data_IF_112687406233
#
_entry.id   IF_112687406233
#
_cell.length_a   1.000
_cell.length_b   1.000
_cell.length_c   1.000
_cell.angle_alpha   90.00
_cell.angle_beta   90.00
_cell.angle_gamma   90.00
#
_symmetry.space_group_name_H-M   'P 1'
#
loop_
_entity.id
_entity.type
_entity.pdbx_description
1 polymer ?
#
# COMPACT_ATOMS: atom_id res chain seq x y z
N UNK A 1 0.98 -11.34 -8.67
CA UNK A 1 0.63 -11.96 -7.79
C UNK A 1 0.68 -10.86 -6.30
N UNK A 2 -0.16 -10.74 -5.34
CA UNK A 2 -0.35 -9.87 -4.11
C UNK A 2 0.89 -10.24 -3.73
N UNK A 3 1.86 -9.68 -3.49
CA UNK A 3 2.73 -9.80 -2.23
C UNK A 3 2.33 -9.52 -0.40
N UNK A 4 2.05 -7.99 -0.27
CA UNK A 4 1.44 -7.47 1.03
C UNK A 4 0.14 -7.23 1.14
N UNK A 5 -0.75 -7.60 1.76
CA UNK A 5 -1.82 -6.89 2.00
C UNK A 5 -1.62 -5.85 2.77
N UNK A 6 -2.87 -4.88 2.66
CA UNK A 6 -2.79 -3.95 3.46
C UNK A 6 -3.45 -4.45 5.25
N UNK A 7 -3.48 -3.92 6.05
CA UNK A 7 -3.38 -3.96 7.50
C UNK A 7 -2.20 -4.32 8.45
N UNK A 8 -2.27 -4.99 9.42
CA UNK A 8 -1.26 -5.31 10.51
C UNK A 8 -0.76 -6.53 9.81
N UNK A 9 -0.29 -6.90 9.07
CA UNK A 9 0.69 -8.23 8.40
C UNK A 9 1.73 -8.07 9.27
N UNK A 10 2.37 -9.18 9.46
CA UNK A 10 3.40 -10.06 10.09
C UNK A 10 4.83 -8.58 9.80
N UNK A 11 4.84 -9.06 8.49
CA UNK A 11 5.99 -7.66 7.82
C UNK A 11 6.08 -6.26 8.53
N UNK A 12 4.21 -5.68 8.87
CA UNK A 12 4.24 -4.24 8.93
C UNK A 12 4.07 -4.40 10.61
N UNK A 13 4.24 -5.15 11.02
CA UNK A 13 4.48 -5.06 12.68
C UNK A 13 5.72 -5.23 13.05
N UNK A 14 6.55 -5.76 12.20
CA UNK A 14 8.13 -6.08 12.52
C UNK A 14 8.57 -4.68 12.21
N UNK A 15 8.15 -4.17 10.87
CA UNK A 15 8.82 -2.75 10.97
C UNK A 15 7.80 -1.32 10.62
N UNK A 16 6.89 -1.72 12.03
CA UNK A 16 5.84 -0.99 12.02
C UNK A 16 6.24 1.00 13.00
N UNK A 17 7.62 0.79 13.28
CA UNK A 17 8.58 1.86 13.38
C UNK A 17 9.19 3.04 12.40
N UNK A 18 9.73 2.29 11.58
CA UNK A 18 10.58 2.10 10.47
C UNK A 18 9.97 2.99 9.08
N UNK A 19 9.81 1.46 8.34
CA UNK A 19 8.24 1.68 7.03
C UNK A 19 7.11 2.14 7.43
N UNK A 20 6.68 1.74 8.18
CA UNK A 20 5.31 1.70 8.68
C UNK A 20 4.55 3.27 9.71
N UNK A 21 6.00 4.06 10.37
CA UNK A 21 5.35 4.86 11.74
C UNK A 21 4.34 5.85 11.07
N UNK A 22 4.69 6.19 9.60
CA UNK A 22 3.67 7.59 9.39
C UNK A 22 2.15 7.11 9.03
N UNK A 23 2.08 5.42 9.12
CA UNK A 23 0.95 5.14 8.76
C UNK A 23 0.04 3.93 9.85
N UNK A 24 0.13 5.02 11.46
CA UNK A 24 0.02 3.52 12.29
C UNK A 24 0.69 2.40 12.63
N UNK A 25 1.47 2.29 11.99
CA UNK A 25 2.28 0.71 12.38
C UNK A 25 1.80 -0.05 11.22
N UNK A 26 0.49 -0.32 10.48
CA UNK A 26 -0.05 -0.98 9.71
C UNK A 26 0.54 -0.68 8.06
N UNK A 27 0.37 -1.76 7.02
CA UNK A 27 1.11 -1.67 5.81
C UNK A 27 -0.88 -1.12 5.22
N UNK A 28 -0.42 0.45 4.95
CA UNK A 28 -0.86 1.32 4.55
C UNK A 28 -1.83 1.39 2.63
N UNK A 29 -1.48 0.03 2.07
CA UNK A 29 -1.21 -0.34 1.10
C UNK A 29 -1.67 -1.63 0.56
N UNK A 30 -1.60 -1.86 -0.76
CA UNK A 30 -1.89 -3.15 -1.31
C UNK A 30 0.09 -3.34 -2.37
N UNK A 31 0.81 -4.29 -1.45
CA UNK A 31 1.96 -4.58 -2.90
C UNK A 31 1.54 -5.67 -4.01
N UNK A 32 1.34 -5.52 -5.12
CA UNK A 32 1.08 -6.70 -6.36
C UNK A 32 2.91 -6.61 -6.34
N UNK A 33 3.25 -7.62 -6.27
CA UNK A 33 4.48 -8.52 -6.76
C UNK A 33 4.74 -8.42 -8.22
N UNK A 34 5.36 -7.77 -8.80
CA UNK A 34 5.74 -7.39 -10.88
C UNK A 34 6.93 -7.16 -10.48
N UNK A 35 7.47 -7.66 -11.87
CA UNK A 35 8.69 -7.39 -12.70
C UNK A 35 8.78 -5.92 -12.73
N UNK A 36 9.77 -5.48 -12.43
CA UNK A 36 10.34 -3.68 -12.83
C UNK A 36 9.92 -3.94 -14.45
N UNK A 37 9.39 -2.69 -14.93
CA UNK A 37 8.79 -2.59 -16.33
C UNK A 37 7.10 -2.46 -16.77
N UNK A 38 6.57 -3.60 -15.79
CA UNK A 38 5.35 -3.70 -15.89
C UNK A 38 4.70 -2.91 -15.78
N UNK A 39 3.65 -2.17 -16.63
CA UNK A 39 2.47 -1.57 -17.30
C UNK A 39 1.95 -1.48 -15.95
N UNK A 40 2.08 -0.15 -15.39
CA UNK A 40 0.71 0.18 -14.44
C UNK A 40 0.20 1.39 -14.20
N UNK A 41 -1.71 0.82 -14.46
CA UNK A 41 -2.62 1.62 -15.00
C UNK A 41 -3.44 2.22 -14.10
N UNK A 42 -4.25 3.42 -14.44
CA UNK A 42 -4.78 4.09 -13.73
C UNK A 42 -6.10 2.86 -13.11
N UNK A 43 -6.52 3.43 -11.66
CA UNK A 43 -7.84 1.97 -10.86
C UNK A 43 -8.90 2.41 -11.72
N UNK A 44 -9.17 3.94 -11.54
CA UNK A 44 -10.40 4.91 -12.18
C UNK A 44 -10.05 5.92 -12.75
N UNK A 45 -10.97 6.48 -13.11
CA UNK A 45 -10.71 8.26 -13.92
C UNK A 45 -10.49 9.11 -12.78
N UNK A 46 -9.56 9.93 -13.56
CA UNK A 46 -9.16 11.23 -12.47
C UNK A 46 -8.16 11.90 -12.73
N UNK A 47 -7.74 13.24 -12.03
CA UNK A 47 -6.73 13.84 -12.91
C UNK A 47 -5.36 13.87 -11.84
N UNK A 48 -4.10 13.82 -12.39
CA UNK A 48 -2.80 13.65 -11.71
C UNK A 48 -2.73 14.77 -10.61
N UNK A 49 -2.59 14.62 -9.37
CA UNK A 49 -2.45 15.60 -8.69
C UNK A 49 -0.80 15.45 -7.71
N UNK A 50 -0.38 14.67 -7.81
CA UNK A 50 1.13 14.70 -7.48
C UNK A 50 1.68 13.54 -8.15
N UNK A 51 3.70 14.34 -9.22
CA UNK A 51 4.43 13.23 -9.49
C UNK A 51 5.81 13.48 -8.86
N UNK A 52 5.96 12.18 -8.01
CA UNK A 52 7.37 11.89 -7.27
C UNK A 52 6.86 13.08 -5.93
N UNK A 53 6.00 13.30 -5.00
CA UNK A 53 5.85 13.48 -3.89
C UNK A 53 7.07 13.40 -2.71
N UNK A 54 7.85 12.88 -2.61
CA UNK A 54 8.62 12.55 -1.43
C UNK A 54 7.86 12.64 -0.35
N UNK A 55 7.27 13.63 -0.08
CA UNK A 55 6.48 13.56 1.50
C UNK A 55 5.59 12.94 1.69
N UNK A 56 5.49 12.04 0.71
CA UNK A 56 4.14 10.63 0.83
C UNK A 56 4.56 9.23 0.58
N UNK A 57 5.89 9.35 0.65
CA UNK A 57 6.41 8.38 0.78
C UNK A 57 6.64 7.39 -0.42
N UNK A 58 7.08 5.79 -0.40
CA UNK A 58 7.02 4.95 -1.12
C UNK A 58 7.51 5.49 -2.67
N UNK A 59 9.24 5.89 -2.41
CA UNK A 59 9.93 6.38 -3.40
C UNK A 59 11.05 5.05 -4.30
N UNK A 60 11.39 5.14 -5.12
CA UNK A 60 11.71 6.39 -5.58
C UNK A 60 10.91 7.33 -6.21
N UNK A 61 9.78 6.36 -7.20
CA UNK A 61 8.72 7.53 -8.16
C UNK A 61 7.78 6.97 -7.47
N UNK A 62 6.69 8.37 -7.93
CA UNK A 62 5.58 7.79 -7.33
C UNK A 62 4.42 8.52 -7.80
N UNK A 63 3.13 8.37 -7.58
CA UNK A 63 2.05 9.35 -8.75
C UNK A 63 0.82 9.62 -8.01
N UNK A 64 0.35 10.52 -7.72
CA UNK A 64 -1.01 10.53 -7.03
C UNK A 64 -2.30 10.76 -7.79
N UNK A 65 -3.46 10.26 -8.18
CA UNK A 65 -4.55 10.56 -9.03
C UNK A 65 -5.72 10.99 -8.16
N UNK A 66 -6.42 12.17 -7.90
CA UNK A 66 -7.60 12.57 -7.33
C UNK A 66 -8.56 11.50 -8.34
N UNK A 67 -9.74 11.02 -7.88
CA UNK A 67 -10.88 10.49 -8.32
C UNK A 67 -12.00 11.43 -7.99
N UNK A 68 -12.91 11.69 -8.68
CA UNK A 68 -14.38 12.14 -8.76
C UNK A 68 -15.05 11.64 -7.72
N UNK A 69 -14.82 10.59 -7.29
CA UNK A 69 -16.19 10.13 -6.39
C UNK A 69 -15.19 10.33 -4.49
N UNK A 70 -14.21 11.32 -4.59
CA UNK A 70 -13.84 11.01 -3.30
C UNK A 70 -12.75 10.62 -2.95
N UNK A 71 -11.86 10.05 -3.88
CA UNK A 71 -10.96 9.19 -3.47
C UNK A 71 -9.47 9.49 -3.87
N UNK A 72 -8.18 9.19 -3.91
CA UNK A 72 -7.29 8.79 -4.47
C UNK A 72 -7.07 7.50 -4.70
N UNK A 73 -5.82 7.56 -5.55
CA UNK A 73 -5.23 6.46 -5.58
C UNK A 73 -3.14 6.91 -5.85
N UNK A 74 -2.89 6.15 -5.20
CA UNK A 74 -1.79 6.62 -5.40
C UNK A 74 -0.25 5.29 -5.61
N UNK A 75 0.41 5.19 -6.39
CA UNK A 75 1.05 4.73 -6.88
C UNK A 75 2.59 5.18 -6.48
N UNK A 76 3.55 4.11 -5.60
CA UNK A 76 4.44 3.67 -4.96
C UNK A 76 5.17 3.07 -5.95
N UNK A 77 6.79 3.12 -5.86
CA UNK A 77 7.41 2.25 -6.22
C UNK A 77 8.31 2.66 -7.78
N UNK A 78 7.97 3.14 -8.50
CA UNK A 78 7.65 3.22 -9.78
C UNK A 78 9.41 3.39 -10.23
N UNK A 79 9.70 2.55 -11.34
CA UNK A 79 11.11 2.28 -11.89
C UNK A 79 11.55 3.78 -11.86
N UNK A 80 10.93 4.65 -12.81
CA UNK A 80 10.88 5.93 -13.58
C UNK A 80 9.84 6.90 -13.22
N UNK A 81 10.11 8.23 -13.19
CA UNK A 81 8.93 9.48 -12.82
C UNK A 81 8.16 8.71 -14.04
N UNK A 82 6.63 9.02 -13.71
CA UNK A 82 5.05 8.55 -14.27
C UNK A 82 5.54 9.68 -15.44
N UNK A 83 5.46 9.19 -16.92
CA UNK A 83 4.76 9.82 -17.55
C UNK A 83 3.55 10.90 -17.83
N UNK A 84 3.22 11.27 -17.14
CA UNK A 84 2.10 12.43 -16.83
C UNK A 84 2.74 13.41 -16.50
N UNK A 85 1.29 14.88 -16.45
CA UNK A 85 1.62 16.15 -15.42
C UNK A 85 1.01 16.30 -14.65
N UNK A 86 0.89 17.08 -13.74
CA UNK A 86 0.21 17.44 -12.70
C UNK A 86 -1.00 18.22 -13.24
N UNK A 87 -2.05 17.84 -13.30
CA UNK A 87 -3.52 18.48 -14.03
C UNK A 87 -3.96 17.74 -14.94
N UNK A 88 -3.09 16.82 -15.42
CA UNK A 88 -3.40 16.02 -16.57
C UNK A 88 -4.65 15.01 -16.28
N UNK A 89 -5.51 14.94 -17.25
CA UNK A 89 -6.54 13.94 -16.76
C UNK A 89 -6.38 12.41 -17.28
N UNK A 90 -6.55 11.47 -16.62
CA UNK A 90 -6.59 10.23 -16.98
C UNK A 90 -7.96 9.18 -17.01
N UNK A 91 -7.73 8.35 -17.94
CA UNK A 91 -8.84 7.74 -18.25
C UNK A 91 -8.52 6.17 -17.51
N UNK A 92 -9.57 5.09 -16.58
CA UNK A 92 -9.47 3.71 -16.31
C UNK A 92 -8.65 3.20 -16.85
N UNK A 93 -7.83 2.41 -16.63
CA UNK A 93 -7.24 1.27 -17.34
C UNK A 93 -5.98 2.34 -18.30
N UNK A 94 -6.06 3.48 -18.27
CA UNK A 94 -4.83 3.92 -18.70
C UNK A 94 -3.39 4.07 -18.34
N UNK A 95 -2.53 3.62 -19.06
CA UNK A 95 -1.28 3.29 -18.76
C UNK A 95 -0.80 4.23 -18.03
N UNK A 96 -0.13 4.54 -16.36
CA UNK A 96 0.25 6.39 -16.06
C UNK A 96 1.88 5.84 -15.59
N UNK A 97 2.68 4.34 -15.46
CA UNK A 97 3.67 4.45 -14.98
C UNK A 97 4.04 3.07 -15.07
N UNK A 98 5.49 2.60 -14.80
CA UNK A 98 5.52 1.20 -14.90
C UNK A 98 5.89 0.73 -13.11
N UNK A 99 6.03 -0.34 -13.11
CA UNK A 99 6.65 -1.18 -11.60
C UNK A 99 8.30 -0.61 -11.69
N UNK A 100 8.34 -0.91 -10.48
CA UNK A 100 10.04 -0.58 -9.75
C UNK A 100 10.08 -1.29 -8.78
N UNK A 101 10.94 -1.05 -7.81
CA UNK A 101 11.38 -1.87 -7.29
C UNK A 101 12.08 -0.49 -5.92
N UNK A 102 11.93 -0.22 -4.53
CA UNK A 102 12.07 0.55 -3.50
C UNK A 102 13.54 0.98 -3.70
N UNK A 103 14.74 0.02 -4.13
CA UNK A 103 15.91 0.23 -4.27
C UNK A 103 16.93 0.52 -5.45
N UNK A 104 15.50 1.17 -6.40
CA UNK A 104 15.81 0.95 -8.09
C UNK A 104 16.87 -0.45 -8.55
N UNK A 105 17.01 -1.80 -7.39
CA UNK A 105 18.02 -2.39 -8.47
C UNK A 105 16.62 -3.59 -9.19
N UNK A 106 15.63 -3.50 -9.09
CA UNK A 106 15.08 -4.46 -9.64
C UNK A 106 15.23 -6.24 -8.96
N UNK A 107 15.94 -5.67 -8.28
CA UNK A 107 16.75 -7.38 -7.92
C UNK A 107 16.19 -7.67 -6.72
N UNK A 108 16.02 -6.90 -5.64
CA UNK A 108 15.78 -6.54 -4.24
C UNK A 108 14.03 -7.46 -4.11
N UNK A 109 13.56 -6.50 -4.01
CA UNK A 109 11.30 -6.65 -4.17
C UNK A 109 10.56 -6.12 -5.15
N UNK A 110 11.40 -6.31 -6.19
CA UNK A 110 10.25 -5.70 -7.18
C UNK A 110 8.23 -6.09 -6.79
N UNK A 111 8.11 -4.36 -6.79
CA UNK A 111 6.59 -4.25 -6.70
C UNK A 111 5.81 -3.28 -7.26
N UNK A 112 4.56 -3.33 -7.17
CA UNK A 112 3.73 -1.87 -7.25
C UNK A 112 3.38 -1.96 -5.70
N UNK A 113 3.65 -0.84 -5.33
CA UNK A 113 2.93 -0.13 -3.79
C UNK A 113 1.79 0.71 -4.29
N UNK A 114 0.20 0.06 -4.02
CA UNK A 114 -0.91 0.40 -4.37
C UNK A 114 -1.37 0.93 -3.42
N UNK A 115 -1.63 2.51 -2.68
CA UNK A 115 -2.52 2.89 -1.64
C UNK A 115 -4.30 3.30 -2.57
N UNK A 116 -4.93 3.39 -1.53
CA UNK A 116 -6.00 4.41 -1.86
C UNK A 116 -6.73 5.23 -0.66
N UNK A 117 -6.50 6.67 -0.86
CA UNK A 117 -6.51 7.86 0.00
C UNK A 117 -7.80 8.33 0.34
N UNK A 118 -8.12 9.30 1.50
CA UNK A 118 -9.08 10.12 1.23
C UNK A 118 -8.87 11.40 0.03
N UNK A 119 -9.36 11.84 -0.87
CA UNK A 119 -9.54 13.07 -1.89
C UNK A 119 -9.02 13.64 -1.21
N UNK A 120 -8.00 14.94 -2.00
CA UNK A 120 -7.30 15.98 -1.68
C UNK A 120 -6.58 16.29 -0.57
N UNK A 121 -7.29 15.98 0.28
CA UNK A 121 -6.40 15.61 1.79
C UNK A 121 -5.17 14.82 2.44
N UNK A 122 -5.60 13.37 1.62
CA UNK A 122 -4.92 12.57 1.75
C UNK A 122 -4.50 11.66 3.32
N UNK A 123 -4.85 12.23 3.63
CA UNK A 123 -4.97 11.77 5.51
C UNK A 123 -5.50 10.67 6.24
N UNK A 124 -6.12 9.84 4.96
CA UNK A 124 -6.71 8.75 5.21
C UNK A 124 -6.40 7.60 4.49
N UNK A 125 -6.02 6.33 4.60
CA UNK A 125 -5.64 5.48 3.73
C UNK A 125 -6.78 4.36 4.26
N UNK A 126 -7.04 3.71 2.72
CA UNK A 126 -8.60 2.65 2.75
C UNK A 126 -8.44 1.58 2.67
N UNK A 127 -8.44 0.39 2.90
CA UNK A 127 -8.10 -0.91 2.74
C UNK A 127 -8.71 -0.80 0.87
N UNK A 128 -8.10 -0.97 -0.19
CA UNK A 128 -7.96 -1.30 -1.56
C UNK A 128 -8.62 -2.83 -1.70
N UNK A 129 -8.83 -2.91 -0.75
CA UNK A 129 -9.58 -4.66 -1.27
C UNK A 129 -11.27 -4.25 -1.34
N UNK A 130 -11.33 -3.77 -0.05
CA UNK A 130 -12.65 -3.28 -0.06
C UNK A 130 -13.25 -2.06 -1.11
N UNK A 131 -12.57 -1.93 -2.09
CA UNK A 131 -13.16 -0.65 -3.04
C UNK A 131 -12.42 -1.49 -4.12
N UNK A 132 -11.80 -1.53 -4.80
CA UNK A 132 -11.23 -2.53 -6.13
C UNK A 132 -12.33 -4.12 -6.17
N UNK A 133 -13.05 -4.18 -7.33
CA UNK A 133 -13.95 -5.04 -7.67
C UNK A 133 -12.28 -6.47 -8.37
N UNK A 134 -12.19 -7.27 -7.68
CA UNK A 134 -11.05 -8.05 -8.14
C UNK A 134 -11.23 -9.17 -7.39
N UNK A 135 -11.22 -10.47 -7.76
CA UNK A 135 -10.83 -11.74 -7.35
C UNK A 135 -9.79 -12.05 -6.06
N UNK A 136 -9.82 -11.37 -5.23
CA UNK A 136 -8.84 -10.96 -3.71
C UNK A 136 -9.10 -12.05 -3.43
N UNK A 137 -9.54 -13.42 -3.30
CA UNK A 137 -9.73 -14.73 -2.69
C UNK A 137 -8.31 -15.76 -3.84
N UNK A 138 -8.55 -15.46 -5.20
CA UNK A 138 -7.68 -16.04 -6.50
C UNK A 138 -6.26 -15.18 -5.75
N UNK A 139 -6.04 -14.46 -5.68
CA UNK A 139 -4.71 -13.24 -5.85
C UNK A 139 -4.22 -13.81 -4.09
N UNK A 140 -5.22 -13.57 -3.19
CA UNK A 140 -3.89 -14.45 -2.06
C UNK A 140 -3.61 -15.59 -1.76
N UNK A 141 -3.89 -16.59 -3.17
CA UNK A 141 -3.51 -17.78 -3.16
C UNK A 141 -2.30 -18.14 -3.88
N UNK A 142 -2.11 -17.02 -4.30
CA UNK A 142 -0.53 -17.00 -5.19
C UNK A 142 0.44 -15.68 -4.60
N UNK A 143 -0.20 -15.39 -3.75
CA UNK A 143 0.64 -14.45 -2.86
C UNK A 143 2.33 -15.23 -2.58
N UNK A 144 3.37 -14.63 -2.82
CA UNK A 144 4.57 -14.91 -2.55
C UNK A 144 4.97 -14.15 -1.36
N UNK A 145 4.34 -13.12 -0.72
CA UNK A 145 4.73 -12.70 0.97
C UNK A 145 3.95 -12.58 2.15
N UNK A 146 3.33 -13.91 1.93
CA UNK A 146 2.25 -14.49 2.78
C UNK A 146 2.73 -14.49 4.17
N UNK A 147 3.17 -14.06 5.44
CA UNK A 147 3.20 -14.61 6.61
C UNK A 147 1.79 -14.23 7.70
N UNK A 148 0.78 -13.98 7.05
CA UNK A 148 -0.39 -13.51 7.14
C UNK A 148 -0.61 -12.05 8.45
N UNK A 149 -1.20 -11.96 8.96
CA UNK A 149 -1.80 -11.22 9.76
C UNK A 149 -1.30 -11.27 11.06
N UNK A 150 -0.21 -10.08 11.85
CA UNK A 150 0.07 -10.06 13.00
C UNK A 150 -1.15 -9.87 14.40
N UNK A 151 -0.87 -11.05 15.50
CA UNK A 151 -2.25 -11.33 16.00
C UNK A 151 -1.50 -10.44 17.60
N UNK A 152 -2.48 -10.16 18.01
CA UNK A 152 -2.77 -9.74 19.64
C UNK A 152 -3.08 -10.68 20.41
N UNK A 153 -2.19 -11.42 21.41
CA UNK A 153 -2.77 -12.42 22.19
C UNK A 153 -3.62 -11.94 23.39
N UNK A 154 -3.75 -10.59 23.43
CA UNK A 154 -4.64 -10.30 24.53
C UNK A 154 -5.70 -9.26 23.67
N UNK A 155 -6.11 -9.80 22.28
CA UNK A 155 -7.45 -9.50 21.53
C UNK A 155 -7.38 -10.33 20.54
N UNK A 156 -7.50 -11.65 20.29
CA UNK A 156 -6.72 -12.60 19.42
C UNK A 156 -8.11 -12.61 18.21
N UNK A 157 -9.31 -12.03 18.21
CA UNK A 157 -10.08 -11.81 17.25
C UNK A 157 -9.58 -10.36 16.64
N UNK A 158 -9.45 -9.41 16.89
CA UNK A 158 -8.81 -8.47 16.41
C UNK A 158 -8.36 -8.75 14.88
N UNK A 159 -8.73 -7.87 13.65
CA UNK A 159 -8.10 -7.79 12.91
C UNK A 159 -7.22 -8.86 12.55
N UNK A 160 -8.29 -10.29 12.09
CA UNK A 160 -7.35 -11.74 11.70
C UNK A 160 -8.17 -11.62 10.14
N UNK A 161 -8.43 -11.03 9.76
CA UNK A 161 -8.88 -11.04 8.22
C UNK A 161 -8.76 -9.84 7.51
N UNK A 162 -8.86 -9.92 6.27
CA UNK A 162 -8.55 -8.46 4.97
C UNK A 162 -9.92 -7.96 5.22
N UNK A 163 -10.60 -8.21 5.47
CA UNK A 163 -11.93 -6.93 5.67
C UNK A 163 -11.76 -6.47 7.04
N UNK A 164 -11.37 -6.84 7.93
CA UNK A 164 -11.43 -6.53 9.73
C UNK A 164 -10.36 -5.07 9.53
N UNK A 165 -9.62 -5.37 8.65
CA UNK A 165 -8.27 -4.26 8.85
C UNK A 165 -8.95 -2.54 8.79
N UNK A 166 -8.58 -2.00 9.93
CA UNK A 166 -9.05 -0.53 9.89
C UNK A 166 -8.20 0.29 8.89
N UNK A 167 -9.29 1.53 8.83
CA UNK A 167 -8.54 2.82 8.19
C UNK A 167 -7.19 3.09 9.19
N UNK A 168 -6.20 3.45 8.33
CA UNK A 168 -5.30 3.97 8.52
C UNK A 168 -5.01 5.72 8.24
N UNK A 169 -5.03 6.25 9.67
CA UNK A 169 -4.99 8.02 9.57
C UNK A 169 -3.05 8.22 9.62
N UNK A 170 -2.76 9.22 8.56
CA UNK A 170 -1.34 9.23 8.57
C UNK A 170 -0.80 10.56 9.69
N UNK A 171 0.04 9.91 10.04
CA UNK A 171 0.26 10.65 11.54
C UNK A 171 -0.45 10.54 12.93
N UNK A 172 -1.41 10.01 12.82
CA UNK A 172 -1.79 9.07 13.82
C UNK A 172 -0.93 8.23 14.81
N UNK A 173 -1.46 7.93 15.91
CA UNK A 173 -0.70 6.74 17.19
C UNK A 173 -0.32 5.60 15.95
N UNK A 174 0.24 4.68 16.64
CA UNK A 174 0.88 2.92 16.32
C UNK A 174 -0.48 2.64 16.79
N UNK A 175 -1.27 1.82 15.88
CA UNK A 175 -2.11 0.50 16.10
C UNK A 175 -1.40 -0.63 16.57
N UNK A 176 -0.53 -0.73 15.43
CA UNK A 176 0.41 -2.31 15.85
C UNK A 176 0.49 -2.71 16.42
N UNK A 177 0.87 -2.15 17.72
CA UNK A 177 2.02 -2.54 18.58
C UNK A 177 1.68 -3.39 19.87
N UNK A 178 1.55 -4.70 19.81
CA UNK A 178 0.98 -5.60 20.78
C UNK A 178 1.85 -6.02 21.60
N UNK A 179 1.71 -5.99 22.90
CA UNK A 179 2.16 -6.66 24.32
C UNK A 179 2.49 -8.02 24.21
N UNK A 180 1.61 -8.55 23.72
CA UNK A 180 2.03 -9.99 23.03
C UNK A 180 1.19 -10.42 21.94
N UNK A 181 2.40 -10.36 20.76
CA UNK A 181 1.80 -10.37 19.75
C UNK A 181 2.32 -11.99 19.32
N UNK A 182 1.57 -11.96 18.01
CA UNK A 182 1.95 -13.85 17.25
C UNK A 182 2.07 -13.50 16.12
N UNK A 183 3.27 -14.09 15.43
CA UNK A 183 4.31 -14.43 15.88
C UNK A 183 5.25 -13.20 16.47
N UNK A 184 6.10 -14.28 17.87
CA UNK A 184 6.86 -13.38 18.59
C UNK A 184 7.81 -12.56 17.91
N UNK A 185 7.71 -11.24 18.64
CA UNK A 185 8.92 -10.07 18.21
C UNK A 185 9.96 -10.52 18.38
N UNK A 186 10.49 -11.31 17.72
CA UNK A 186 12.24 -11.75 18.12
C UNK A 186 13.35 -9.86 17.67
N UNK A 187 12.49 -9.47 17.04
CA UNK A 187 13.96 -8.03 16.83
C UNK A 187 13.62 -6.71 17.57
N UNK A 188 12.94 -6.98 18.40
CA UNK A 188 12.21 -5.83 19.42
C UNK A 188 12.81 -5.98 20.94
N UNK A 189 12.94 -6.89 21.32
CA UNK A 189 13.26 -7.79 22.49
C UNK A 189 14.76 -6.98 23.26
#
# INVERSE_FOLDING_TARGET
>A
MVGQMYGNTVGAYRWRRIWYGAGQGLHFGIDFSAKCGTPVVAVGDGVVTKVDAESHGAGPHNLMIDHPNGYASFYGHLVERASVDVGQQVTRGQVVGYTGDPDLTCQSRPHLHLEIRSGYNYRTAYNPAALIEADWDALLLTGSFQRGYERDLDNPRQWQFPEEQPDVVFGGEILNDYARPWPPDWLNR
#
